data_IF_063795581027
#
_entry.id   IF_063795581027
#
_cell.length_a   1.000
_cell.length_b   1.000
_cell.length_c   1.000
_cell.angle_alpha   90.00
_cell.angle_beta   90.00
_cell.angle_gamma   90.00
#
_symmetry.space_group_name_H-M   'P 1'
#
loop_
_entity.id
_entity.type
_entity.pdbx_description
1 polymer ?
#
# COMPACT_ATOMS: atom_id res chain seq x y z
N UNK A 1 -1.66 10.20 21.81
CA UNK A 1 -1.38 8.61 21.05
C UNK A 1 -1.85 7.96 22.32
N UNK A 2 -1.73 7.05 22.99
CA UNK A 2 -2.31 6.07 24.11
C UNK A 2 -2.04 4.68 23.38
N UNK A 3 -1.05 4.18 23.80
CA UNK A 3 -0.83 2.58 23.10
C UNK A 3 -1.24 1.59 24.36
N UNK A 4 -1.76 0.70 24.12
CA UNK A 4 -2.69 -0.16 24.82
C UNK A 4 -2.13 -1.31 24.21
N UNK A 5 -0.88 -2.33 25.42
CA UNK A 5 -0.86 -3.30 24.95
C UNK A 5 -1.95 -4.72 25.52
N UNK A 6 -2.75 -5.29 24.28
CA UNK A 6 -3.93 -5.88 25.16
C UNK A 6 -3.08 -7.43 25.62
N UNK A 7 -3.71 -8.28 26.54
CA UNK A 7 -3.02 -9.45 27.17
C UNK A 7 -2.78 -10.89 26.25
N UNK A 8 -1.92 -11.30 26.04
CA UNK A 8 -2.10 -12.48 25.08
C UNK A 8 -3.30 -13.06 24.58
N UNK A 9 -3.50 -13.60 23.38
CA UNK A 9 -4.48 -13.84 22.66
C UNK A 9 -4.47 -13.96 21.14
N UNK A 10 -5.10 -14.46 20.42
CA UNK A 10 -5.36 -15.25 19.09
C UNK A 10 -6.33 -14.67 18.71
N UNK A 11 -7.32 -13.88 18.99
CA UNK A 11 -8.38 -13.38 18.33
C UNK A 11 -8.50 -13.23 17.05
N UNK A 12 -9.03 -12.99 15.99
CA UNK A 12 -8.83 -12.12 14.71
C UNK A 12 -9.20 -10.89 14.73
N UNK A 13 -8.07 -9.71 14.10
CA UNK A 13 -8.46 -8.68 14.17
C UNK A 13 -8.38 -8.37 13.00
N UNK A 14 -8.62 -6.96 12.84
CA UNK A 14 -8.66 -6.20 11.73
C UNK A 14 -7.18 -6.42 10.98
N UNK A 15 -5.90 -5.89 11.99
CA UNK A 15 -4.56 -6.35 11.57
C UNK A 15 -4.61 -7.82 10.37
N UNK A 16 -5.00 -8.56 11.39
CA UNK A 16 -5.38 -10.06 10.50
C UNK A 16 -5.72 -10.47 9.14
N UNK A 17 -6.87 -9.16 9.01
CA UNK A 17 -7.71 -9.07 7.76
C UNK A 17 -6.40 -8.30 6.50
N UNK A 18 -5.88 -7.56 7.31
CA UNK A 18 -5.28 -6.39 6.10
C UNK A 18 -3.97 -7.70 5.99
N UNK A 19 -3.44 -8.10 6.76
CA UNK A 19 -1.83 -8.75 6.78
C UNK A 19 -3.14 -10.48 6.10
N UNK A 20 -4.02 -10.54 5.56
CA UNK A 20 -3.91 -11.98 4.73
C UNK A 20 -4.82 -11.27 3.63
N UNK A 21 -5.03 -10.50 3.51
CA UNK A 21 -5.16 -9.48 2.26
C UNK A 21 -3.63 -8.75 1.89
N UNK A 22 -2.56 -8.97 2.29
CA UNK A 22 -0.98 -9.18 1.94
C UNK A 22 -0.72 -10.01 1.39
N UNK A 23 -0.88 -11.01 2.49
CA UNK A 23 -0.56 -12.10 1.58
C UNK A 23 -0.92 -12.92 0.30
N UNK A 24 -1.95 -12.22 0.48
CA UNK A 24 -2.74 -12.97 -0.64
C UNK A 24 -2.41 -11.96 -2.06
N UNK A 25 -2.52 -10.57 -2.07
CA UNK A 25 -2.17 -9.67 -3.07
C UNK A 25 -0.76 -10.36 -3.09
N UNK A 26 0.16 -10.01 -2.72
CA UNK A 26 1.64 -9.99 -2.87
C UNK A 26 1.84 -11.48 -3.18
N UNK A 27 1.24 -12.72 -2.97
CA UNK A 27 1.90 -13.82 -3.73
C UNK A 27 0.89 -13.92 -5.33
N UNK A 28 -0.39 -13.45 -5.26
CA UNK A 28 -1.21 -13.19 -6.62
C UNK A 28 -0.03 -12.44 -7.40
N UNK A 29 0.47 -11.19 -6.72
CA UNK A 29 1.50 -10.70 -7.77
C UNK A 29 2.72 -11.14 -8.25
N UNK A 30 3.29 -12.22 -7.23
CA UNK A 30 4.12 -12.78 -7.60
C UNK A 30 4.50 -14.11 -8.77
N UNK A 31 3.60 -14.40 -8.70
CA UNK A 31 3.40 -15.97 -9.00
C UNK A 31 2.13 -16.13 -10.21
N UNK A 32 1.23 -15.16 -10.40
CA UNK A 32 0.30 -14.69 -11.26
C UNK A 32 0.71 -13.59 -12.58
N UNK A 33 0.89 -14.16 -13.57
CA UNK A 33 1.61 -12.81 -14.27
C UNK A 33 -0.11 -12.31 -15.23
N UNK A 34 -0.58 -11.73 -13.83
CA UNK A 34 -1.59 -10.82 -14.08
C UNK A 34 -1.58 -9.92 -15.59
N UNK A 35 -0.77 -9.39 -15.65
CA UNK A 35 0.25 -8.59 -16.61
C UNK A 35 -0.11 -8.91 -18.17
N UNK A 36 -0.06 -10.36 -18.36
CA UNK A 36 -0.01 -11.30 -19.53
C UNK A 36 -1.41 -11.73 -19.99
N UNK A 37 -2.11 -11.98 -18.59
CA UNK A 37 -3.16 -12.63 -18.76
C UNK A 37 -4.51 -12.01 -18.89
N UNK A 38 -4.41 -10.44 -18.57
CA UNK A 38 -5.61 -9.68 -18.56
C UNK A 38 -5.13 -8.32 -19.34
N UNK A 39 -5.87 -8.26 -20.74
CA UNK A 39 -5.69 -7.58 -21.88
C UNK A 39 -6.00 -5.80 -21.54
N UNK A 40 -6.56 -6.00 -20.55
CA UNK A 40 -6.47 -4.48 -19.96
C UNK A 40 -5.63 -4.11 -18.97
N UNK A 41 -4.89 -4.60 -18.83
CA UNK A 41 -3.68 -4.61 -17.67
C UNK A 41 -2.88 -3.11 -17.74
N UNK A 42 -3.32 -2.03 -18.39
CA UNK A 42 -3.13 -0.78 -18.44
C UNK A 42 -3.99 -0.07 -17.66
N UNK A 43 -3.81 0.67 -17.71
CA UNK A 43 -4.98 2.35 -16.69
C UNK A 43 -5.64 2.47 -18.12
N UNK A 44 -6.74 1.92 -18.92
CA UNK A 44 -7.97 2.59 -19.48
C UNK A 44 -7.65 3.48 -19.68
N UNK A 45 -8.13 4.74 -18.12
CA UNK A 45 -8.47 5.49 -18.22
C UNK A 45 -7.25 6.58 -18.70
N UNK A 46 -5.56 6.28 -18.25
CA UNK A 46 -4.67 7.32 -18.90
C UNK A 46 -4.59 6.64 -20.46
N UNK A 47 -4.81 5.51 -20.56
CA UNK A 47 -4.96 5.40 -22.38
C UNK A 47 -6.14 6.18 -23.37
N UNK A 48 -6.95 6.44 -22.33
CA UNK A 48 -7.63 7.13 -23.49
C UNK A 48 -7.82 8.74 -23.07
N UNK A 49 -7.47 9.34 -22.29
CA UNK A 49 -7.68 9.98 -21.72
C UNK A 49 -6.07 11.36 -21.65
N UNK A 50 -4.97 10.29 -21.47
CA UNK A 50 -3.41 10.63 -21.34
C UNK A 50 -3.13 11.37 -19.70
N UNK A 51 -4.37 11.01 -19.03
CA UNK A 51 -4.25 11.62 -17.65
C UNK A 51 -4.31 10.26 -16.63
N UNK A 52 -3.21 10.01 -16.04
CA UNK A 52 -3.16 8.80 -14.59
C UNK A 52 -4.35 9.34 -13.67
N UNK A 53 -4.47 8.32 -13.21
CA UNK A 53 -5.71 8.52 -11.75
C UNK A 53 -4.83 8.56 -10.44
N UNK A 54 -5.50 8.73 -9.56
CA UNK A 54 -4.73 8.38 -8.32
C UNK A 54 -4.03 6.72 -7.54
N UNK A 55 -4.50 5.78 -8.43
CA UNK A 55 -4.39 4.70 -8.34
C UNK A 55 -3.62 4.44 -9.48
N UNK A 56 -2.78 5.30 -10.35
CA UNK A 56 -2.00 4.97 -11.48
C UNK A 56 -0.68 4.09 -10.82
N UNK A 57 0.24 3.06 -11.54
CA UNK A 57 1.30 2.51 -10.79
C UNK A 57 0.78 1.25 -9.93
N UNK A 58 -0.35 1.30 -8.84
CA UNK A 58 -0.56 0.50 -8.19
C UNK A 58 -0.43 -1.06 -8.59
N UNK A 59 -0.59 -1.58 -9.75
CA UNK A 59 -0.58 -2.53 -9.37
C UNK A 59 1.15 -3.04 -10.01
N UNK A 60 1.56 -2.15 -10.66
CA UNK A 60 3.11 -2.43 -10.68
C UNK A 60 3.57 -2.33 -9.61
N UNK A 61 3.23 -1.61 -8.60
CA UNK A 61 4.22 -1.40 -6.94
C UNK A 61 3.88 -3.10 -6.42
N UNK A 62 2.52 -3.60 -6.72
CA UNK A 62 2.69 -4.84 -6.50
C UNK A 62 3.13 -5.86 -6.30
N UNK A 63 3.35 -5.54 -8.00
CA UNK A 63 4.42 -6.60 -8.99
C UNK A 63 5.97 -6.46 -8.71
N UNK A 64 6.28 -4.88 -8.66
CA UNK A 64 7.52 -4.48 -8.16
C UNK A 64 8.05 -5.29 -6.90
N UNK A 65 7.19 -5.20 -5.60
CA UNK A 65 7.44 -5.49 -4.71
C UNK A 65 7.67 -6.65 -4.28
N UNK A 66 6.69 -7.40 -4.93
CA UNK A 66 6.76 -9.12 -4.81
C UNK A 66 8.16 -9.59 -4.88
N UNK A 67 8.11 -8.76 -6.03
CA UNK A 67 9.92 -8.92 -6.39
C UNK A 67 10.69 -8.52 -5.94
N UNK A 68 10.35 -7.91 -5.04
CA UNK A 68 11.87 -7.05 -3.89
C UNK A 68 12.59 -5.98 -5.12
N UNK A 69 12.31 -5.62 -5.96
CA UNK A 69 12.28 -4.44 -6.65
C UNK A 69 11.96 -2.94 -6.05
N UNK A 70 12.10 -2.69 -4.81
CA UNK A 70 11.81 -1.72 -4.06
C UNK A 70 11.98 -0.08 -5.02
N UNK A 71 13.08 0.07 -5.49
CA UNK A 71 13.59 0.78 -6.47
C UNK A 71 12.51 1.30 -7.41
N UNK A 72 12.19 0.25 -8.69
CA UNK A 72 11.14 0.00 -9.14
C UNK A 72 9.89 0.51 -8.60
N UNK A 73 9.61 0.37 -7.44
CA UNK A 73 8.25 0.37 -7.15
C UNK A 73 7.86 1.79 -6.55
N UNK A 74 9.01 2.32 -5.64
CA UNK A 74 9.34 4.09 -5.46
C UNK A 74 9.01 5.27 -6.40
N UNK A 75 9.83 4.13 -8.00
CA UNK A 75 9.74 5.31 -8.93
C UNK A 75 8.06 5.44 -9.33
N UNK A 76 7.14 4.10 -9.63
CA UNK A 76 6.09 4.38 -10.06
C UNK A 76 5.09 4.74 -9.11
N UNK A 77 5.18 4.32 -8.11
CA UNK A 77 3.82 5.18 -7.02
C UNK A 77 4.92 5.04 -5.31
N UNK A 78 5.22 6.43 -5.19
CA UNK A 78 6.03 6.28 -3.48
C UNK A 78 4.49 6.01 -2.36
N UNK A 79 3.86 6.53 -2.31
CA UNK A 79 2.62 5.98 -1.55
C UNK A 79 2.24 5.05 -1.79
N UNK A 80 1.89 4.16 -3.05
CA UNK A 80 1.60 3.05 -3.41
C UNK A 80 2.54 2.13 -2.64
N UNK A 81 3.86 2.47 -2.90
CA UNK A 81 4.91 1.45 -2.51
C UNK A 81 4.75 1.58 -0.89
N UNK A 82 5.08 2.76 -0.25
CA UNK A 82 4.41 2.41 1.47
C UNK A 82 3.33 1.49 2.03
N UNK A 83 2.32 1.42 0.83
CA UNK A 83 1.03 0.88 1.32
C UNK A 83 1.42 -0.53 0.69
N UNK A 84 1.81 -0.68 -0.04
CA UNK A 84 2.48 -2.41 -0.07
C UNK A 84 3.77 -2.64 1.21
N UNK A 85 4.45 -1.95 1.32
CA UNK A 85 4.93 -2.52 2.57
C UNK A 85 4.62 -2.69 3.95
N UNK A 86 3.41 -1.68 4.38
CA UNK A 86 2.30 -1.88 5.40
C UNK A 86 2.05 -3.27 5.16
N UNK A 87 0.98 -3.39 4.23
CA UNK A 87 0.90 -4.61 4.01
C UNK A 87 1.53 -6.26 4.17
N UNK A 88 2.61 -5.78 3.92
CA UNK A 88 3.87 -6.90 3.76
C UNK A 88 4.18 -7.25 5.22
N UNK A 89 4.04 -5.81 6.19
CA UNK A 89 4.51 -5.75 7.47
C UNK A 89 3.24 -6.26 8.44
N UNK A 90 2.13 -6.25 8.06
CA UNK A 90 0.73 -6.46 8.55
C UNK A 90 0.53 -7.90 8.78
N UNK A 91 1.09 -8.84 6.82
CA UNK A 91 1.24 -9.70 7.04
C UNK A 91 2.45 -10.74 8.17
N UNK A 92 3.59 -10.25 8.15
CA UNK A 92 4.53 -10.62 9.32
C UNK A 92 3.95 -10.85 10.62
N UNK A 93 3.41 -9.44 11.10
CA UNK A 93 2.50 -9.34 11.90
C UNK A 93 1.57 -10.58 12.57
N UNK A 94 0.34 -10.43 11.86
CA UNK A 94 -0.51 -11.51 11.57
C UNK A 94 -0.11 -12.61 11.84
N UNK A 95 0.96 -13.22 11.44
CA UNK A 95 1.79 -14.83 11.33
C UNK A 95 2.57 -14.47 13.05
N UNK A 96 2.78 -13.87 13.68
CA UNK A 96 3.40 -13.62 14.62
C UNK A 96 2.07 -13.63 15.47
N UNK A 97 1.09 -12.46 15.68
CA UNK A 97 -0.30 -13.05 16.40
C UNK A 97 -0.97 -13.86 16.61
N UNK A 98 -1.32 -14.42 15.36
CA UNK A 98 -1.64 -15.82 15.02
C UNK A 98 -0.73 -17.52 15.52
N UNK A 99 0.16 -17.23 15.01
CA UNK A 99 1.50 -18.64 15.93
C UNK A 99 1.84 -18.35 17.06
N UNK A 100 1.98 -17.10 17.28
CA UNK A 100 3.03 -17.16 18.68
C UNK A 100 1.69 -16.37 19.94
N UNK A 101 0.91 -15.91 19.51
CA UNK A 101 0.15 -15.54 20.41
C UNK A 101 0.54 -14.14 20.48
N UNK A 102 1.01 -13.34 19.83
CA UNK A 102 1.80 -12.11 20.14
C UNK A 102 0.71 -10.78 19.91
N UNK A 103 0.60 -10.11 21.53
CA UNK A 103 -0.47 -9.19 21.47
C UNK A 103 0.09 -8.19 20.39
N UNK A 104 -1.32 -7.88 19.74
CA UNK A 104 -1.12 -6.63 19.11
C UNK A 104 -1.40 -5.85 19.54
N UNK A 105 -0.40 -4.40 19.72
CA UNK A 105 -0.68 -3.23 20.22
C UNK A 105 -1.67 -1.88 19.91
N UNK A 106 -3.09 -1.60 20.63
CA UNK A 106 -4.02 -0.90 20.20
C UNK A 106 -3.74 0.54 20.44
N UNK A 107 -3.60 1.05 19.37
CA UNK A 107 -3.26 2.67 18.75
C UNK A 107 -4.30 3.83 19.12
N UNK A 108 -4.71 4.44 20.03
CA UNK A 108 -5.94 5.28 20.06
C UNK A 108 -5.41 6.48 20.38
N UNK A 109 -6.15 7.20 19.30
CA UNK A 109 -5.59 8.36 18.72
C UNK A 109 -6.65 9.50 19.48
N UNK A 110 -6.10 10.86 19.79
CA UNK A 110 -6.91 11.90 20.42
C UNK A 110 -7.20 12.18 19.64
N UNK A 111 -8.72 13.37 19.95
CA UNK A 111 -9.54 14.04 18.65
C UNK A 111 -8.62 14.85 17.81
N UNK A 112 -7.43 15.68 18.60
CA UNK A 112 -7.06 16.98 17.97
C UNK A 112 -5.61 16.01 17.23
N UNK A 113 -5.05 14.57 17.12
CA UNK A 113 -4.48 13.56 16.55
C UNK A 113 -5.62 13.17 15.12
N UNK A 114 -6.40 12.77 15.07
CA UNK A 114 -7.65 12.58 14.04
C UNK A 114 -7.97 13.88 13.04
N UNK A 115 -7.73 14.92 14.21
CA UNK A 115 -8.50 16.22 13.03
C UNK A 115 -6.77 16.32 11.91
N UNK A 116 -5.38 16.25 12.99
CA UNK A 116 -4.63 16.65 12.35
C UNK A 116 -4.11 15.31 11.17
N UNK A 117 -4.36 14.15 11.14
CA UNK A 117 -4.57 13.05 10.08
C UNK A 117 -5.45 13.30 9.19
N UNK A 118 -6.61 14.06 9.60
CA UNK A 118 -8.06 14.40 8.26
C UNK A 118 -7.01 15.53 7.53
N UNK A 119 -5.99 15.95 8.48
CA UNK A 119 -5.91 17.34 7.23
C UNK A 119 -4.99 17.28 6.24
N UNK A 120 -3.67 15.87 7.18
CA UNK A 120 -2.22 15.25 6.85
C UNK A 120 -2.50 14.43 5.56
N UNK A 121 -3.39 13.46 5.91
CA UNK A 121 -3.40 12.35 4.85
C UNK A 121 -4.04 12.98 3.29
N UNK A 122 -5.10 14.04 2.78
CA UNK A 122 -5.59 14.58 1.95
C UNK A 122 -4.04 15.04 1.12
N UNK A 123 -3.09 16.18 2.03
CA UNK A 123 -2.60 16.96 1.35
C UNK A 123 -1.05 15.52 0.95
N UNK A 124 -0.88 14.89 1.77
CA UNK A 124 0.10 13.41 1.04
C UNK A 124 -0.30 12.91 0.00
N UNK A 125 -1.67 12.32 -0.34
CA UNK A 125 -2.02 12.09 -1.36
C UNK A 125 -1.70 12.75 -2.57
N UNK A 126 -2.71 14.29 -2.36
CA UNK A 126 -2.30 15.12 -3.68
C UNK A 126 -0.89 15.82 -4.10
N UNK A 127 0.67 15.13 -2.84
CA UNK A 127 1.91 15.51 -3.58
C UNK A 127 2.09 13.79 -3.96
N UNK A 128 2.24 13.24 -3.60
CA UNK A 128 1.66 11.75 -4.20
C UNK A 128 1.33 11.84 -5.83
N UNK A 129 0.07 12.06 -5.90
CA UNK A 129 -0.30 12.30 -7.10
C UNK A 129 0.22 13.32 -7.78
N UNK A 130 0.27 14.40 -7.70
CA UNK A 130 1.26 15.28 -8.37
C UNK A 130 2.44 14.79 -8.40
N UNK A 131 3.52 13.99 -7.93
CA UNK A 131 4.27 13.28 -8.24
C UNK A 131 4.17 12.47 -9.77
N UNK A 132 2.82 11.59 -9.54
CA UNK A 132 2.56 10.41 -10.47
C UNK A 132 2.37 10.96 -11.80
N UNK A 133 1.68 12.53 -11.71
CA UNK A 133 1.05 13.40 -12.65
C UNK A 133 2.79 13.68 -13.43
N UNK A 134 3.64 13.94 -12.78
CA UNK A 134 4.49 14.84 -13.13
C UNK A 134 5.31 13.24 -14.02
N UNK A 135 5.67 12.53 -13.20
CA UNK A 135 6.57 11.38 -13.74
C UNK A 135 5.67 10.62 -15.19
N UNK A 136 4.44 10.82 -15.15
CA UNK A 136 3.59 9.94 -15.91
C UNK A 136 3.07 10.76 -17.05
N UNK A 137 3.40 12.50 -17.20
CA UNK A 137 3.18 13.42 -18.07
C UNK A 137 4.02 14.60 -18.77
N UNK A 138 4.83 14.63 -17.50
CA UNK A 138 5.94 15.37 -18.03
C UNK A 138 7.40 14.48 -17.24
N UNK A 139 7.13 13.47 -17.79
CA UNK A 139 9.09 13.05 -17.31
C UNK A 139 10.04 13.73 -17.43
N UNK A 140 10.33 14.83 -18.57
CA UNK A 140 10.62 15.91 -18.86
C UNK A 140 11.69 16.26 -17.46
N UNK A 141 10.40 16.54 -16.60
CA UNK A 141 11.13 17.94 -15.84
C UNK A 141 11.15 17.03 -14.10
N UNK A 142 11.94 16.22 -14.93
CA UNK A 142 12.36 14.96 -13.78
C UNK A 142 13.88 14.40 -13.78
N UNK A 143 14.40 14.58 -15.21
CA UNK A 143 15.48 14.29 -15.87
C UNK A 143 16.61 15.55 -15.54
#
# INVERSE_FOLDING_TARGET
>A
MKVIIPPRNRRFSTVDALGLAGVVGLLVARYIPVARIIPFWGCVLREQTGWPCLGCGLTRVADRVSHLNFAGAWEANPLGTVAALLFALAAVVMVLHLVFAMPIPQVEFSPREWSVLGVLAPIIILVNYAYVVVKTRFPHLLL
#
